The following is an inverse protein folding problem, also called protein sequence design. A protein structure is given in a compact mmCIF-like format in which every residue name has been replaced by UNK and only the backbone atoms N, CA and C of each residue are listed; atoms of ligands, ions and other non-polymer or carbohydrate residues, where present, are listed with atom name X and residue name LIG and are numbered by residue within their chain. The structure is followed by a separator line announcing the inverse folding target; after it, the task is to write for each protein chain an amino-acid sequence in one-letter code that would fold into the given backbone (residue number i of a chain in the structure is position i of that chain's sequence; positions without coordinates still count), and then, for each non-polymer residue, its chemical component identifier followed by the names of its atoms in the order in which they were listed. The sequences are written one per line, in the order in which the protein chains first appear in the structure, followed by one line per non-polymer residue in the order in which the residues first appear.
data_IF_588867085658
#
_entry.id   IF_588867085658
#
_cell.length_a   1.000
_cell.length_b   1.000
_cell.length_c   1.000
_cell.angle_alpha   90.00
_cell.angle_beta   90.00
_cell.angle_gamma   90.00
#
_symmetry.space_group_name_H-M   'P 1'
#
loop_
_entity.id
_entity.type
_entity.pdbx_description
1 polymer ?
#
# COMPACT_ATOMS: atom_id res chain seq x y z
N UNK A 1 -40.56 -3.27 19.51
CA UNK A 1 -39.69 -4.67 19.28
C UNK A 1 -40.39 -5.08 20.61
N UNK A 2 -40.68 -6.43 20.29
CA UNK A 2 -40.96 -7.25 21.54
C UNK A 2 -40.54 -9.31 21.32
N UNK A 3 -39.95 -9.57 21.91
CA UNK A 3 -39.65 -10.79 22.01
C UNK A 3 -40.56 -11.82 21.69
N UNK A 4 -40.43 -12.76 20.97
CA UNK A 4 -41.64 -13.70 20.52
C UNK A 4 -41.54 -15.14 20.76
N UNK A 5 -39.81 -15.50 19.93
CA UNK A 5 -39.67 -16.83 20.92
C UNK A 5 -38.11 -16.66 20.64
N UNK A 6 -37.70 -17.86 21.50
CA UNK A 6 -36.41 -18.04 21.79
C UNK A 6 -35.69 -19.31 21.61
N UNK A 7 -35.41 -19.82 20.38
CA UNK A 7 -34.77 -20.91 19.80
C UNK A 7 -33.54 -21.53 20.54
N UNK A 8 -32.94 -22.44 20.94
CA UNK A 8 -31.74 -23.04 21.78
C UNK A 8 -31.42 -24.04 21.33
N UNK A 9 -29.71 -24.85 21.12
CA UNK A 9 -29.43 -25.87 21.10
C UNK A 9 -27.98 -25.53 21.17
N UNK A 10 -27.58 -26.67 22.06
CA UNK A 10 -26.27 -27.00 22.94
C UNK A 10 -25.77 -25.81 23.80
N UNK A 11 -26.87 -25.17 24.42
CA UNK A 11 -26.52 -24.17 25.37
C UNK A 11 -26.22 -24.46 26.45
N UNK A 12 -25.64 -24.88 27.17
CA UNK A 12 -25.93 -25.25 28.99
C UNK A 12 -26.76 -26.21 29.09
N UNK A 13 -27.93 -26.11 29.84
CA UNK A 13 -28.75 -27.36 30.13
C UNK A 13 -29.84 -27.87 28.90
N UNK A 14 -29.82 -26.77 27.43
CA UNK A 14 -30.60 -26.74 26.18
C UNK A 14 -29.60 -27.51 25.49
N UNK A 15 -29.64 -29.34 25.38
CA UNK A 15 -28.48 -29.86 24.72
C UNK A 15 -29.35 -30.09 23.55
N UNK A 16 -30.70 -30.28 23.52
CA UNK A 16 -31.42 -30.25 22.60
C UNK A 16 -32.13 -29.24 21.66
N UNK A 17 -32.19 -28.97 20.22
CA UNK A 17 -33.03 -28.07 19.60
C UNK A 17 -34.47 -27.68 20.89
N UNK A 18 -34.52 -26.41 21.04
CA UNK A 18 -35.31 -26.49 22.22
C UNK A 18 -36.45 -24.89 21.86
N UNK A 19 -37.71 -25.02 21.43
CA UNK A 19 -38.24 -23.16 21.13
C UNK A 19 -39.13 -23.30 22.23
N UNK A 20 -38.76 -21.99 22.55
CA UNK A 20 -39.38 -20.90 23.60
C UNK A 20 -40.55 -20.20 23.14
N UNK A 21 -41.92 -20.53 23.02
CA UNK A 21 -42.80 -19.29 22.74
C UNK A 21 -43.21 -18.47 23.87
N UNK A 22 -42.97 -16.99 23.43
CA UNK A 22 -43.87 -16.43 24.58
C UNK A 22 -44.63 -15.29 23.66
N UNK A 23 -46.07 -15.53 23.85
CA UNK A 23 -47.22 -15.56 23.60
C UNK A 23 -47.51 -13.71 23.84
N UNK A 24 -47.20 -13.59 25.25
CA UNK A 24 -47.87 -12.52 26.16
C UNK A 24 -46.84 -11.68 26.47
N UNK A 25 -47.27 -10.31 27.21
CA UNK A 25 -46.70 -9.39 28.16
C UNK A 25 -45.45 -10.01 29.10
N UNK A 26 -46.87 -10.94 29.64
CA UNK A 26 -46.37 -11.45 30.89
C UNK A 26 -46.21 -12.75 30.87
N UNK A 27 -44.87 -13.40 30.64
CA UNK A 27 -44.84 -15.09 30.86
C UNK A 27 -44.01 -15.23 32.02
N UNK A 28 -44.57 -16.31 32.61
CA UNK A 28 -43.91 -16.67 34.08
C UNK A 28 -43.39 -18.41 33.50
N UNK A 29 -41.41 -18.41 33.87
CA UNK A 29 -40.81 -19.69 33.53
C UNK A 29 -40.74 -19.64 34.77
N UNK A 30 -41.70 -21.51 35.20
CA UNK A 30 -41.28 -22.29 36.49
C UNK A 30 -40.99 -23.38 35.93
N UNK A 31 -40.02 -24.13 37.19
CA UNK A 31 -39.48 -25.46 36.76
C UNK A 31 -38.66 -25.62 38.68
N UNK A 32 -38.29 -26.60 38.54
CA UNK A 32 -37.56 -27.34 40.00
C UNK A 32 -35.94 -26.95 40.05
N UNK A 33 -35.65 -26.37 41.17
CA UNK A 33 -33.92 -26.09 41.30
C UNK A 33 -33.34 -26.74 40.05
N UNK A 34 -32.51 -26.22 39.27
CA UNK A 34 -31.50 -26.95 38.45
C UNK A 34 -32.14 -27.36 37.91
N UNK A 35 -33.36 -27.14 37.17
CA UNK A 35 -34.10 -27.59 35.61
C UNK A 35 -33.66 -26.46 34.69
N UNK A 36 -32.46 -25.83 34.72
CA UNK A 36 -32.22 -24.48 33.78
C UNK A 36 -33.05 -23.23 33.76
N UNK A 37 -33.49 -22.78 34.29
CA UNK A 37 -34.59 -21.76 34.59
C UNK A 37 -33.77 -20.52 34.53
N UNK A 38 -32.63 -20.51 35.05
CA UNK A 38 -31.70 -18.90 35.16
C UNK A 38 -30.97 -18.98 33.62
N UNK A 39 -30.97 -20.04 32.82
CA UNK A 39 -29.75 -20.26 31.90
C UNK A 39 -31.14 -19.74 30.61
N UNK A 40 -32.20 -19.57 30.74
CA UNK A 40 -33.15 -18.95 29.69
C UNK A 40 -32.48 -17.30 29.47
N UNK A 41 -32.25 -16.82 30.39
CA UNK A 41 -32.01 -15.21 30.87
C UNK A 41 -30.03 -14.96 30.48
N UNK A 42 -29.94 -15.87 30.90
CA UNK A 42 -28.21 -16.13 30.39
C UNK A 42 -28.30 -16.16 28.63
N UNK A 43 -28.95 -17.07 28.09
CA UNK A 43 -29.06 -17.01 26.70
C UNK A 43 -29.26 -15.46 26.17
N UNK A 44 -30.18 -15.39 26.67
CA UNK A 44 -30.81 -14.02 26.52
C UNK A 44 -29.67 -12.91 26.39
N UNK A 45 -29.20 -12.77 27.58
CA UNK A 45 -27.83 -11.39 27.99
C UNK A 45 -26.33 -12.12 27.15
N UNK A 46 -26.83 -13.79 26.29
CA UNK A 46 -25.30 -13.58 25.63
C UNK A 46 -25.38 -13.61 24.15
N UNK A 47 -27.23 -13.93 23.61
CA UNK A 47 -27.34 -13.23 22.33
C UNK A 47 -27.28 -11.62 22.53
N UNK A 48 -27.34 -11.20 23.48
CA UNK A 48 -27.60 -9.10 22.99
C UNK A 48 -26.15 -8.87 23.15
N UNK A 49 -25.23 -9.75 23.57
CA UNK A 49 -23.51 -9.39 23.64
C UNK A 49 -22.74 -8.99 24.43
N UNK A 50 -23.44 -10.06 25.64
CA UNK A 50 -22.30 -10.00 26.71
C UNK A 50 -21.55 -10.80 26.15
N UNK A 51 -20.05 -10.40 27.40
CA UNK A 51 -18.91 -10.42 26.63
C UNK A 51 -18.37 -11.31 27.73
N UNK A 52 -18.64 -10.38 29.41
CA UNK A 52 -18.11 -11.23 30.12
C UNK A 52 -18.52 -13.11 30.94
N UNK A 53 -17.52 -13.93 30.66
CA UNK A 53 -18.32 -15.37 31.18
C UNK A 53 -18.91 -15.30 32.55
N UNK A 54 -18.32 -14.39 33.41
CA UNK A 54 -18.69 -13.97 34.58
C UNK A 54 -20.73 -13.69 34.90
N UNK A 55 -20.47 -13.18 33.90
CA UNK A 55 -21.96 -12.46 33.66
C UNK A 55 -23.03 -13.93 33.78
N UNK A 56 -22.46 -14.47 32.64
CA UNK A 56 -23.29 -15.72 32.18
C UNK A 56 -23.46 -16.75 33.30
N UNK A 57 -22.25 -16.63 34.67
CA UNK A 57 -22.16 -17.90 35.56
C UNK A 57 -21.66 -18.77 34.88
N UNK A 58 -20.26 -18.30 34.39
CA UNK A 58 -19.45 -19.40 33.67
C UNK A 58 -17.65 -18.60 33.89
N UNK A 59 -17.09 -19.34 33.73
CA UNK A 59 -15.62 -19.32 33.95
C UNK A 59 -14.82 -18.72 33.06
N UNK A 60 -15.27 -19.43 31.99
CA UNK A 60 -14.54 -19.11 30.53
C UNK A 60 -15.96 -18.72 29.20
N UNK A 61 -15.79 -18.16 28.10
CA UNK A 61 -16.61 -17.83 27.27
C UNK A 61 -17.20 -19.22 26.12
N UNK A 62 -16.45 -20.24 27.05
CA UNK A 62 -16.76 -22.11 26.18
C UNK A 62 -17.90 -22.73 27.46
N UNK A 63 -17.87 -22.46 28.31
CA UNK A 63 -19.07 -22.69 29.53
C UNK A 63 -20.32 -22.80 29.03
N UNK A 64 -20.52 -21.99 28.12
CA UNK A 64 -21.74 -21.58 27.44
C UNK A 64 -22.31 -23.13 26.46
N UNK A 65 -21.57 -23.27 26.08
CA UNK A 65 -21.51 -24.92 25.04
C UNK A 65 -22.08 -26.38 25.98
N UNK A 66 -22.74 -26.88 25.92
CA UNK A 66 -22.88 -28.03 27.12
C UNK A 66 -21.85 -29.20 26.88
N UNK A 67 -21.23 -29.43 28.10
CA UNK A 67 -20.26 -29.68 27.85
C UNK A 67 -20.32 -31.59 28.43
N UNK A 68 -21.22 -31.80 28.19
CA UNK A 68 -21.36 -33.41 28.21
C UNK A 68 -22.37 -33.51 29.86
N UNK A 69 -22.89 -35.09 30.44
CA UNK A 69 -23.44 -34.94 31.13
C UNK A 69 -23.23 -36.59 31.63
N UNK A 70 -23.86 -37.68 32.66
CA UNK A 70 -23.29 -38.56 33.02
C UNK A 70 -24.44 -39.57 31.96
N UNK A 71 -25.10 -38.79 31.35
CA UNK A 71 -25.96 -39.51 30.21
C UNK A 71 -25.53 -39.43 28.85
N UNK A 72 -24.83 -37.88 28.57
CA UNK A 72 -25.07 -37.21 27.39
C UNK A 72 -23.15 -37.05 26.97
N UNK A 73 -23.25 -37.46 25.59
CA UNK A 73 -21.95 -36.40 25.36
C UNK A 73 -21.86 -34.81 25.12
N UNK A 74 -20.85 -34.52 24.98
CA UNK A 74 -20.49 -33.16 25.19
C UNK A 74 -20.55 -33.20 23.78
N UNK A 75 -21.40 -31.50 23.20
CA UNK A 75 -21.34 -31.22 21.75
C UNK A 75 -20.21 -29.66 21.47
N UNK A 76 -20.57 -29.66 20.12
CA UNK A 76 -19.02 -28.85 19.71
C UNK A 76 -19.52 -27.59 19.69
N UNK A 77 -21.13 -26.98 19.62
CA UNK A 77 -21.35 -26.17 19.18
C UNK A 77 -22.54 -25.43 19.97
N UNK A 78 -22.81 -23.83 20.32
CA UNK A 78 -23.83 -23.56 21.08
C UNK A 78 -24.52 -22.51 20.01
N UNK A 79 -25.36 -22.33 20.30
CA UNK A 79 -26.77 -21.58 19.12
C UNK A 79 -27.70 -21.08 19.97
N UNK A 80 -27.79 -19.72 20.01
CA UNK A 80 -28.99 -19.29 21.02
C UNK A 80 -29.32 -18.02 19.55
N UNK A 81 -30.83 -18.38 19.45
CA UNK A 81 -31.81 -17.33 18.45
C UNK A 81 -33.03 -16.54 18.91
N UNK A 82 -32.93 -15.42 18.96
CA UNK A 82 -33.85 -14.45 19.57
C UNK A 82 -34.89 -13.88 18.58
N UNK A 83 -36.49 -14.28 18.25
CA UNK A 83 -37.09 -13.88 17.47
C UNK A 83 -37.68 -12.62 17.85
N UNK A 84 -37.94 -11.74 17.02
CA UNK A 84 -38.60 -10.44 17.81
C UNK A 84 -39.57 -9.83 16.66
N UNK A 85 -40.32 -9.62 17.16
CA UNK A 85 -41.87 -8.98 16.42
C UNK A 85 -41.59 -7.03 16.92
N UNK A 86 -41.18 -7.02 15.50
CA UNK A 86 -41.15 -5.50 15.13
C UNK A 86 -41.92 -4.68 13.98
N UNK A 87 -43.21 -5.30 14.16
CA UNK A 87 -44.41 -4.82 13.54
C UNK A 87 -44.49 -3.15 14.00
N UNK A 88 -43.71 -2.29 14.56
CA UNK A 88 -44.17 -1.06 15.29
C UNK A 88 -43.03 -0.47 14.95
N UNK A 89 -41.79 -0.91 13.91
CA UNK A 89 -40.90 -0.15 13.41
C UNK A 89 -39.32 0.51 14.31
N UNK A 90 -39.66 -0.40 14.97
CA UNK A 90 -38.94 0.59 16.26
C UNK A 90 -37.70 0.34 16.43
N UNK A 91 -37.15 -1.05 15.58
CA UNK A 91 -35.37 -1.12 15.38
C UNK A 91 -35.12 -0.08 14.59
N UNK A 92 -33.83 -0.03 15.22
CA UNK A 92 -32.78 1.25 14.38
C UNK A 92 -32.39 0.95 13.28
N UNK A 93 -32.52 2.15 12.31
CA UNK A 93 -31.50 2.22 10.84
C UNK A 93 -32.09 0.84 9.83
N UNK A 94 -31.12 -0.12 9.22
CA UNK A 94 -31.91 -0.61 7.66
C UNK A 94 -32.87 -1.80 8.46
N UNK A 95 -32.60 -2.02 9.69
CA UNK A 95 -33.57 -3.48 10.02
C UNK A 95 -35.12 -2.59 10.47
N UNK A 96 -35.71 -1.50 10.64
CA UNK A 96 -36.57 -1.13 10.89
C UNK A 96 -37.57 -1.72 9.82
N UNK A 97 -37.61 -1.79 8.41
CA UNK A 97 -38.59 -2.33 7.38
C UNK A 97 -38.74 -3.53 7.62
N UNK A 98 -38.28 -4.42 8.49
CA UNK A 98 -38.42 -5.89 8.41
C UNK A 98 -39.53 -5.74 10.39
N UNK A 99 -40.88 -6.79 9.34
CA UNK A 99 -41.72 -6.61 10.66
C UNK A 99 -41.33 -7.95 11.72
N UNK A 100 -40.30 -8.79 11.32
CA UNK A 100 -40.02 -9.78 12.47
C UNK A 100 -38.46 -9.81 12.25
N UNK A 101 -37.64 -9.47 12.88
CA UNK A 101 -36.22 -9.26 13.18
C UNK A 101 -35.67 -10.86 14.27
N UNK A 102 -34.41 -11.32 13.90
CA UNK A 102 -34.48 -12.78 14.02
C UNK A 102 -32.86 -12.71 14.47
N UNK A 103 -32.30 -12.80 15.41
CA UNK A 103 -30.88 -12.38 15.97
C UNK A 103 -30.58 -13.44 16.39
N UNK A 104 -29.04 -14.25 16.32
CA UNK A 104 -28.99 -15.25 16.13
C UNK A 104 -27.08 -15.45 16.81
N UNK A 105 -26.72 -15.92 18.11
CA UNK A 105 -25.20 -15.93 18.01
C UNK A 105 -24.74 -17.62 18.33
N UNK A 106 -23.77 -17.99 17.75
CA UNK A 106 -23.69 -19.15 17.54
C UNK A 106 -21.83 -18.92 17.75
N UNK A 107 -21.39 -20.16 18.88
CA UNK A 107 -19.90 -20.25 19.59
C UNK A 107 -19.76 -21.81 19.38
N UNK A 108 -18.85 -21.58 18.68
CA UNK A 108 -17.90 -23.03 18.38
C UNK A 108 -16.55 -23.33 19.53
N UNK A 109 -16.43 -24.49 19.54
CA UNK A 109 -15.74 -24.86 20.92
C UNK A 109 -13.94 -24.24 20.06
N UNK A 110 -13.86 -24.35 19.26
CA UNK A 110 -12.91 -23.60 18.82
C UNK A 110 -12.40 -22.28 18.92
N UNK A 111 -13.50 -21.67 19.67
CA UNK A 111 -13.45 -20.51 19.79
C UNK A 111 -13.96 -19.28 18.88
N UNK A 112 -14.90 -19.74 17.93
CA UNK A 112 -15.45 -19.28 16.95
C UNK A 112 -16.59 -18.67 16.95
N UNK A 113 -16.75 -17.20 17.31
CA UNK A 113 -18.34 -16.50 17.97
C UNK A 113 -18.59 -15.54 16.46
N UNK A 114 -19.49 -15.87 16.16
CA UNK A 114 -20.50 -15.66 15.06
C UNK A 114 -21.81 -15.01 15.52
N UNK A 115 -22.20 -14.21 14.88
CA UNK A 115 -23.24 -12.93 15.03
C UNK A 115 -24.47 -12.89 13.76
N UNK A 116 -25.47 -12.95 13.81
CA UNK A 116 -26.43 -13.15 12.77
C UNK A 116 -27.44 -12.44 12.82
N UNK A 117 -28.26 -11.62 11.72
CA UNK A 117 -29.46 -10.64 11.74
C UNK A 117 -30.01 -11.45 10.67
N UNK A 118 -31.51 -12.01 10.93
CA UNK A 118 -32.00 -12.35 9.62
C UNK A 118 -31.24 -13.56 9.57
N UNK A 119 -30.34 -14.32 9.56
CA UNK A 119 -29.46 -15.16 8.82
C UNK A 119 -28.14 -14.59 8.08
N UNK A 120 -28.32 -13.58 8.55
CA UNK A 120 -26.75 -12.15 7.32
C UNK A 120 -25.82 -12.43 8.69
N UNK A 121 -24.55 -12.61 8.25
CA UNK A 121 -23.35 -12.10 8.93
C UNK A 121 -23.12 -11.20 9.60
N UNK A 122 -23.00 -10.50 11.06
CA UNK A 122 -22.90 -9.55 11.39
C UNK A 122 -21.91 -9.00 12.33
N UNK A 123 -21.44 -7.87 12.88
CA UNK A 123 -20.32 -7.88 13.70
C UNK A 123 -21.09 -7.46 15.64
N UNK A 124 -20.70 -7.82 16.15
CA UNK A 124 -21.21 -7.80 17.45
C UNK A 124 -21.58 -6.36 17.85
N UNK A 125 -20.97 -5.54 17.35
CA UNK A 125 -20.97 -3.68 17.27
C UNK A 125 -22.90 -3.55 16.77
N UNK A 126 -22.85 -4.33 15.69
CA UNK A 126 -24.46 -4.24 15.02
C UNK A 126 -25.11 -4.45 15.23
N UNK A 127 -25.02 -5.75 16.25
CA UNK A 127 -26.22 -6.21 17.79
C UNK A 127 -26.39 -5.16 18.57
N UNK A 128 -25.44 -4.50 19.42
CA UNK A 128 -25.74 -3.34 20.30
C UNK A 128 -26.37 -2.18 19.79
N UNK A 129 -26.05 -2.10 18.51
CA UNK A 129 -26.90 -0.61 17.69
C UNK A 129 -28.07 -0.80 17.04
N UNK A 130 -28.38 -1.65 17.28
CA UNK A 130 -29.71 -2.36 17.06
C UNK A 130 -30.94 -1.87 18.65
N UNK A 131 -30.66 -2.00 19.71
CA UNK A 131 -30.69 -2.29 20.88
C UNK A 131 -30.41 -1.17 21.62
N UNK A 132 -29.70 -0.20 20.96
CA UNK A 132 -29.44 1.20 21.86
C UNK A 132 -30.27 2.35 21.84
N UNK A 133 -30.57 2.62 23.25
CA UNK A 133 -32.19 3.65 23.55
C UNK A 133 -33.25 2.57 23.35
N UNK A 134 -33.10 1.34 23.12
CA UNK A 134 -34.45 0.67 23.60
C UNK A 134 -34.31 -0.19 24.93
N UNK A 135 -33.54 0.11 25.50
CA UNK A 135 -32.89 -0.14 27.19
C UNK A 135 -33.19 -1.77 27.10
N UNK A 136 -32.16 -2.31 26.24
CA UNK A 136 -32.30 -4.07 25.89
C UNK A 136 -30.74 -4.34 25.27
N UNK A 137 -29.91 -3.49 25.36
CA UNK A 137 -28.20 -3.78 25.54
C UNK A 137 -28.00 -4.83 26.72
N UNK A 138 -26.13 -4.94 26.54
CA UNK A 138 -26.04 -5.26 27.98
C UNK A 138 -25.07 -4.63 28.90
N UNK A 139 -25.62 -3.47 28.88
CA UNK A 139 -26.11 -2.71 30.36
C UNK A 139 -27.62 -2.57 30.45
N UNK A 140 -28.56 -3.08 29.77
CA UNK A 140 -29.73 -3.42 30.15
C UNK A 140 -30.15 -3.24 31.21
N UNK A 141 -31.02 -2.27 32.03
CA UNK A 141 -31.90 -2.28 33.24
C UNK A 141 -32.78 -3.19 32.98
N UNK A 142 -33.40 -3.32 31.61
CA UNK A 142 -34.38 -4.07 31.69
C UNK A 142 -34.17 -5.69 31.58
N UNK A 143 -33.11 -6.14 31.95
CA UNK A 143 -32.87 -7.42 32.45
C UNK A 143 -32.24 -7.70 33.79
N UNK A 144 -33.44 -7.71 35.03
CA UNK A 144 -32.81 -7.80 36.57
C UNK A 144 -32.54 -9.04 36.80
N UNK A 145 -31.58 -9.22 37.22
CA UNK A 145 -30.66 -10.82 37.93
C UNK A 145 -30.74 -10.65 39.51
N UNK A 146 -30.63 -11.62 39.90
CA UNK A 146 -30.58 -12.14 41.08
C UNK A 146 -29.04 -11.24 41.88
N UNK A 147 -30.09 -10.97 42.48
CA UNK A 147 -29.00 -9.89 43.46
C UNK A 147 -28.82 -8.49 43.17
N UNK A 148 -29.17 -8.05 41.73
CA UNK A 148 -28.99 -6.79 41.07
C UNK A 148 -29.72 -5.87 41.66
N UNK A 149 -31.13 -6.05 41.93
CA UNK A 149 -31.91 -4.53 42.63
C UNK A 149 -30.63 -4.51 44.06
N UNK A 150 -30.22 -5.21 45.07
CA UNK A 150 -29.37 -5.20 45.87
C UNK A 150 -27.85 -4.38 45.78
N UNK A 151 -27.51 -4.75 44.10
CA UNK A 151 -26.49 -4.13 43.65
C UNK A 151 -26.88 -2.51 43.45
N UNK A 152 -28.09 -2.46 43.11
CA UNK A 152 -28.40 -1.13 42.37
C UNK A 152 -28.77 0.12 43.81
N UNK A 153 -29.21 -0.48 44.88
CA UNK A 153 -29.58 -0.13 45.97
C UNK A 153 -27.95 0.61 46.88
N UNK A 154 -27.10 -0.46 47.01
CA UNK A 154 -25.92 -0.17 47.59
C UNK A 154 -25.01 0.71 46.21
N UNK A 155 -25.56 0.82 44.98
CA UNK A 155 -24.11 1.60 44.35
C UNK A 155 -24.14 2.81 44.65
N UNK A 156 -22.78 3.33 44.22
CA UNK A 156 -21.46 4.19 44.47
C UNK A 156 -22.61 5.53 43.52
N UNK A 157 -22.65 6.74 43.61
CA UNK A 157 -23.19 7.78 42.43
C UNK A 157 -23.08 7.35 41.10
N UNK A 158 -21.47 7.11 41.50
CA UNK A 158 -21.01 6.88 39.62
C UNK A 158 -21.19 5.68 39.05
N UNK A 159 -21.30 4.73 39.80
CA UNK A 159 -22.20 3.44 39.29
C UNK A 159 -23.81 3.91 38.91
N UNK A 160 -24.50 4.19 39.84
CA UNK A 160 -25.77 4.10 39.66
C UNK A 160 -25.95 5.56 38.22
N UNK A 161 -25.49 6.37 38.43
CA UNK A 161 -25.30 7.08 36.97
C UNK A 161 -25.72 6.71 35.79
N UNK A 162 -24.92 5.47 35.13
CA UNK A 162 -24.53 4.41 34.19
C UNK A 162 -26.28 4.26 33.87
N UNK A 163 -26.99 3.67 34.65
CA UNK A 163 -28.15 3.32 34.83
C UNK A 163 -28.92 4.34 34.43
N UNK A 164 -29.04 5.49 35.35
CA UNK A 164 -29.87 6.74 34.86
C UNK A 164 -29.27 7.04 33.38
N UNK A 165 -28.60 7.06 32.79
CA UNK A 165 -28.09 7.49 31.34
C UNK A 165 -28.66 6.82 30.95
N UNK A 166 -28.63 5.62 30.81
CA UNK A 166 -29.07 4.59 30.20
C UNK A 166 -30.76 4.80 29.66
N UNK A 167 -31.21 4.85 30.94
CA UNK A 167 -33.05 5.05 31.65
C UNK A 167 -33.03 6.57 30.15
N UNK A 168 -32.80 7.49 30.77
CA UNK A 168 -32.51 8.47 29.77
C UNK A 168 -32.37 8.88 28.68
N UNK A 169 -32.03 7.21 27.76
CA UNK A 169 -31.29 7.16 27.07
C UNK A 169 -30.08 8.24 25.74
N UNK A 170 -29.91 9.05 26.86
CA UNK A 170 -28.56 9.81 26.51
C UNK A 170 -26.98 9.32 26.37
N UNK A 171 -27.05 7.66 26.67
CA UNK A 171 -26.09 7.00 26.71
C UNK A 171 -25.61 6.81 24.36
N UNK A 172 -26.59 6.79 23.45
CA UNK A 172 -26.48 7.07 22.19
C UNK A 172 -25.82 8.27 21.89
N UNK A 173 -26.33 9.65 22.41
CA UNK A 173 -25.50 10.81 22.20
C UNK A 173 -24.21 10.89 22.73
N UNK A 174 -23.83 10.40 23.87
CA UNK A 174 -22.48 10.25 24.41
C UNK A 174 -22.08 9.61 23.74
N UNK A 175 -22.01 8.23 23.51
CA UNK A 175 -20.81 7.28 22.66
C UNK A 175 -20.73 7.77 21.32
N UNK A 176 -21.70 8.11 20.63
CA UNK A 176 -21.20 9.25 19.47
C UNK A 176 -20.19 10.29 19.45
N UNK A 177 -20.57 10.91 20.44
CA UNK A 177 -19.81 12.06 20.62
C UNK A 177 -18.29 11.72 20.85
N UNK A 178 -18.38 10.93 21.97
CA UNK A 178 -16.86 9.92 22.28
C UNK A 178 -16.14 9.87 21.03
N UNK A 179 -17.01 8.96 19.85
CA UNK A 179 -16.51 8.22 18.68
C UNK A 179 -16.15 9.43 17.98
N UNK A 180 -16.94 10.23 17.33
CA UNK A 180 -16.82 11.78 16.85
C UNK A 180 -15.55 12.47 17.75
N UNK A 181 -15.01 12.70 18.71
CA UNK A 181 -14.23 13.47 19.41
C UNK A 181 -12.87 12.26 18.66
N UNK A 182 -12.98 11.06 18.91
CA UNK A 182 -11.76 10.21 18.90
C UNK A 182 -11.42 10.71 17.30
N UNK A 183 -12.15 10.80 16.42
CA UNK A 183 -12.45 10.28 15.32
C UNK A 183 -11.23 11.77 14.64
N UNK A 184 -11.95 13.28 15.53
CA UNK A 184 -10.99 14.44 15.21
C UNK A 184 -10.06 14.28 15.46
N UNK A 185 -9.61 13.66 16.33
CA UNK A 185 -8.16 13.85 16.87
C UNK A 185 -7.47 12.82 16.14
N UNK A 186 -8.08 11.68 15.40
CA UNK A 186 -6.95 11.00 14.11
C UNK A 186 -6.78 11.53 12.95
N UNK A 187 -7.74 12.98 12.60
CA UNK A 187 -7.77 13.66 11.65
C UNK A 187 -6.81 14.32 12.08
N UNK A 188 -6.45 14.85 13.20
CA UNK A 188 -5.47 16.45 13.00
C UNK A 188 -4.26 15.47 13.24
N UNK A 189 -3.87 14.45 14.00
CA UNK A 189 -2.76 13.56 13.91
C UNK A 189 -2.80 13.72 12.49
N UNK A 190 -3.29 12.96 11.38
CA UNK A 190 -3.17 12.92 9.78
C UNK A 190 -2.47 14.12 9.62
N UNK A 191 -3.09 15.26 9.43
CA UNK A 191 -3.29 16.69 8.90
C UNK A 191 -1.78 16.70 9.47
N UNK A 192 -1.42 16.94 10.67
CA UNK A 192 0.56 16.82 11.31
C UNK A 192 1.29 16.12 10.50
N UNK A 193 1.16 15.01 9.72
CA UNK A 193 1.89 14.05 9.09
C UNK A 193 2.14 14.65 7.64
N UNK A 194 0.89 15.30 6.96
CA UNK A 194 0.63 15.88 5.97
C UNK A 194 1.49 17.01 5.85
N UNK A 195 1.23 17.97 6.82
CA UNK A 195 2.23 19.43 7.19
C UNK A 195 3.76 18.66 7.04
N UNK A 196 4.35 17.78 7.74
CA UNK A 196 5.56 17.01 7.52
C UNK A 196 6.07 16.72 6.54
N UNK A 197 5.34 16.26 5.81
CA UNK A 197 5.77 15.61 4.19
C UNK A 197 5.89 17.00 3.42
N UNK A 198 4.86 17.80 3.80
CA UNK A 198 4.91 19.08 3.07
C UNK A 198 6.19 19.72 2.88
N UNK A 199 6.29 19.93 4.05
CA UNK A 199 7.89 20.60 4.58
C UNK A 199 8.81 20.26 3.82
N UNK A 200 9.12 18.87 3.86
CA UNK A 200 9.98 18.25 3.42
C UNK A 200 10.42 18.36 1.98
N UNK A 201 8.77 17.97 1.53
CA UNK A 201 8.64 18.27 -0.04
C UNK A 201 9.50 19.59 -0.68
N UNK A 202 8.89 20.63 0.00
CA UNK A 202 9.37 21.97 0.05
C UNK A 202 11.27 22.15 -0.28
N UNK A 203 11.38 21.95 0.89
CA UNK A 203 13.13 21.67 0.73
C UNK A 203 13.34 21.04 -0.58
N UNK A 204 12.89 19.58 -0.62
CA UNK A 204 13.61 19.48 -1.74
C UNK A 204 13.30 19.87 -3.10
N UNK A 205 12.25 20.32 -3.59
CA UNK A 205 11.86 21.03 -4.28
C UNK A 205 13.02 22.19 -4.55
N UNK A 206 13.49 23.09 -3.51
CA UNK A 206 14.06 23.93 -3.76
C UNK A 206 15.88 23.44 -3.89
N UNK A 207 15.97 22.17 -3.13
CA UNK A 207 17.14 21.72 -3.97
C UNK A 207 17.31 21.26 -4.99
N UNK A 208 16.51 20.99 -5.92
CA UNK A 208 16.42 20.50 -6.99
C UNK A 208 15.74 21.83 -8.35
N UNK A 209 16.03 22.78 -7.61
CA UNK A 209 15.16 23.85 -8.70
C UNK A 209 17.02 24.36 -8.83
N UNK A 210 17.40 24.66 -7.79
CA UNK A 210 19.32 24.88 -7.56
C UNK A 210 19.86 23.94 -8.51
N UNK A 211 19.47 22.41 -8.62
CA UNK A 211 20.40 21.60 -9.57
C UNK A 211 19.91 22.12 -10.92
N UNK A 212 18.72 22.49 -11.25
CA UNK A 212 18.50 22.50 -12.60
C UNK A 212 18.70 23.47 -13.43
N UNK A 213 19.00 24.84 -12.63
CA UNK A 213 19.38 25.61 -12.39
C UNK A 213 20.91 25.49 -13.48
N UNK A 214 21.97 24.60 -12.17
CA UNK A 214 23.20 24.62 -12.61
C UNK A 214 23.01 23.81 -14.04
N UNK A 215 22.19 22.70 -13.87
CA UNK A 215 22.43 21.79 -14.93
C UNK A 215 21.81 22.93 -16.68
N UNK A 216 21.39 23.47 -16.17
CA UNK A 216 20.65 24.66 -17.83
C UNK A 216 22.15 24.99 -18.10
N UNK A 217 22.69 25.83 -16.66
CA UNK A 217 24.05 26.64 -17.28
C UNK A 217 25.70 26.16 -17.68
N UNK A 218 25.17 24.55 -17.49
CA UNK A 218 26.14 23.76 -18.25
C UNK A 218 26.18 23.42 -19.29
N UNK A 219 24.54 22.95 -19.76
CA UNK A 219 24.24 21.82 -20.98
C UNK A 219 24.52 23.73 -22.18
N UNK A 220 24.31 24.93 -21.78
CA UNK A 220 24.36 26.10 -22.48
C UNK A 220 26.08 26.21 -22.89
N UNK A 221 26.56 26.35 -21.78
CA UNK A 221 28.24 26.33 -21.71
C UNK A 221 28.51 25.36 -22.40
N UNK A 222 28.37 23.82 -22.38
CA UNK A 222 28.99 22.65 -23.08
C UNK A 222 28.27 22.80 -24.99
N UNK A 223 27.48 23.39 -25.29
CA UNK A 223 26.92 23.45 -26.19
C UNK A 223 27.62 25.03 -26.95
N UNK A 224 28.28 26.25 -26.15
CA UNK A 224 29.10 27.11 -26.94
C UNK A 224 30.65 26.24 -27.04
N UNK A 225 31.01 25.27 -26.22
CA UNK A 225 32.19 24.77 -26.09
C UNK A 225 32.49 24.04 -27.03
N UNK A 226 31.38 23.09 -27.68
CA UNK A 226 31.10 22.29 -28.87
C UNK A 226 31.24 23.08 -29.84
N UNK A 227 30.20 24.51 -30.14
CA UNK A 227 30.57 25.29 -31.52
C UNK A 227 32.22 25.46 -31.68
N UNK A 228 32.24 26.48 -30.35
CA UNK A 228 34.02 26.67 -30.66
C UNK A 228 35.15 25.75 -31.02
N UNK A 229 34.65 24.59 -30.47
CA UNK A 229 35.79 23.60 -30.61
C UNK A 229 35.58 23.17 -31.97
N UNK A 230 34.67 22.97 -32.79
CA UNK A 230 34.08 22.46 -33.82
C UNK A 230 34.76 23.77 -34.67
N UNK A 231 34.55 25.28 -34.80
CA UNK A 231 35.34 26.09 -35.30
C UNK A 231 36.70 26.10 -35.09
N UNK A 232 37.45 25.95 -34.10
CA UNK A 232 38.72 25.74 -34.11
C UNK A 232 39.38 24.83 -35.00
N UNK A 233 38.96 23.50 -34.73
CA UNK A 233 39.22 22.63 -36.00
C UNK A 233 38.80 22.97 -37.51
N UNK A 234 37.85 23.73 -37.73
CA UNK A 234 37.35 24.13 -38.88
C UNK A 234 38.84 25.10 -39.53
N UNK A 235 39.08 25.79 -38.72
CA UNK A 235 39.77 26.93 -39.04
C UNK A 235 41.76 25.70 -38.82
N UNK A 236 41.95 24.67 -38.40
CA UNK A 236 43.28 24.48 -38.41
C UNK A 236 43.39 22.98 -39.04
N UNK A 237 42.02 22.96 -39.68
CA UNK A 237 42.21 21.81 -41.23
C UNK A 237 42.30 23.46 -42.08
N UNK A 238 41.54 24.28 -42.68
CA UNK A 238 42.48 25.25 -43.56
C UNK A 238 43.53 25.69 -43.62
N UNK A 239 44.04 25.65 -42.37
CA UNK A 239 45.50 25.98 -42.21
C UNK A 239 46.48 24.96 -42.46
N UNK A 240 46.04 23.99 -42.11
CA UNK A 240 46.74 22.72 -43.01
C UNK A 240 46.77 22.42 -44.43
N UNK A 241 45.52 22.67 -45.15
CA UNK A 241 45.14 22.56 -46.25
C UNK A 241 45.87 23.62 -47.23
N UNK A 242 46.46 24.74 -46.64
CA UNK A 242 46.91 25.81 -47.15
C UNK A 242 48.28 25.62 -47.14
N UNK A 243 49.09 24.84 -45.74
CA UNK A 243 50.63 24.26 -46.03
C UNK A 243 50.61 23.35 -46.71
N UNK A 244 49.45 22.17 -46.92
CA UNK A 244 50.03 21.12 -48.12
C UNK A 244 49.97 21.73 -49.13
N UNK A 245 49.16 22.61 -49.59
CA UNK A 245 49.11 23.58 -51.07
C UNK A 245 49.97 23.75 -51.47
N UNK A 246 51.25 24.81 -50.24
CA UNK A 246 52.54 25.24 -50.36
C UNK A 246 53.56 24.30 -50.45
N UNK A 247 53.54 23.47 -49.69
CA UNK A 247 54.40 22.52 -50.14
C UNK A 247 54.55 21.77 -50.94
N UNK A 248 53.29 21.36 -51.38
CA UNK A 248 52.97 20.82 -53.15
C UNK A 248 53.26 21.14 -54.14
N UNK A 249 52.90 23.05 -54.04
CA UNK A 249 54.00 23.86 -54.89
C UNK A 249 55.23 23.88 -55.06
N UNK A 250 55.97 23.95 -53.87
CA UNK A 250 57.36 23.97 -53.36
C UNK A 250 58.09 22.37 -54.34
N UNK A 251 57.66 21.32 -53.82
CA UNK A 251 58.39 19.85 -54.36
C UNK A 251 57.45 20.05 -55.45
N UNK A 252 56.95 20.09 -56.46
CA UNK A 252 56.68 20.72 -57.62
C UNK A 252 57.30 21.31 -58.60
N UNK A 253 58.06 22.61 -57.99
CA UNK A 253 58.74 23.19 -58.30
C UNK A 253 60.56 22.64 -58.04
N UNK A 254 60.62 22.40 -56.83
CA UNK A 254 61.98 21.58 -57.11
C UNK A 254 61.84 20.12 -58.09
N UNK A 255 60.46 19.85 -57.92
CA UNK A 255 61.03 18.40 -58.93
C UNK A 255 61.14 19.03 -60.71
N UNK A 256 60.51 20.11 -61.40
CA UNK A 256 60.78 20.25 -62.54
C UNK A 256 62.52 21.18 -62.10
N UNK A 257 62.85 21.75 -61.01
CA UNK A 257 64.08 21.98 -60.91
C UNK A 257 64.78 20.84 -61.51
N UNK A 258 64.70 19.64 -60.92
CA UNK A 258 65.60 18.35 -60.98
C UNK A 258 65.55 17.65 -62.41
N UNK A 259 64.21 17.51 -62.87
CA UNK A 259 64.01 17.27 -64.21
C UNK A 259 64.84 18.08 -65.17
N UNK A 260 65.07 19.49 -65.26
CA UNK A 260 65.84 20.30 -65.98
C UNK A 260 67.40 19.89 -65.52
N UNK A 261 67.74 20.12 -64.52
CA UNK A 261 69.23 19.47 -64.47
C UNK A 261 69.35 18.31 -64.80
N UNK A 262 68.61 16.80 -64.28
CA UNK A 262 68.86 15.94 -65.11
C UNK A 262 69.06 16.01 -66.82
N UNK A 263 68.05 16.48 -67.00
CA UNK A 263 67.97 16.92 -68.80
C UNK A 263 69.60 17.35 -68.89
N UNK A 264 70.00 18.51 -68.34
CA UNK A 264 70.98 19.14 -68.65
C UNK A 264 72.19 18.16 -68.41
N UNK A 265 72.15 17.54 -67.47
CA UNK A 265 73.44 16.36 -67.22
C UNK A 265 73.36 15.03 -68.48
N UNK A 266 72.72 14.91 -68.55
CA UNK A 266 72.09 13.99 -70.16
C UNK A 266 72.87 14.66 -71.16
N UNK A 267 72.50 15.78 -71.61
CA UNK A 267 72.95 16.52 -72.76
C UNK A 267 74.91 16.76 -72.39
N UNK A 268 74.83 16.95 -71.66
CA UNK A 268 76.30 17.03 -71.51
C UNK A 268 76.74 15.42 -70.80
N UNK A 269 76.52 14.46 -71.11
CA UNK A 269 77.06 12.89 -70.72
C UNK A 269 76.90 12.92 -72.80
N UNK A 270 76.06 12.99 -73.37
CA UNK A 270 75.62 13.20 -74.60
C UNK A 270 77.30 13.60 -75.65
N UNK A 271 77.40 14.88 -75.09
CA UNK A 271 78.45 16.06 -75.92
C UNK A 271 79.55 15.23 -75.52
N UNK A 272 79.73 14.81 -74.26
CA UNK A 272 81.24 14.37 -73.65
C UNK A 272 81.44 12.56 -74.55
N UNK A 273 80.17 12.20 -74.70
CA UNK A 273 80.57 10.56 -75.53
C UNK A 273 80.87 11.10 -76.91
N UNK A 274 80.09 12.12 -77.80
CA UNK A 274 80.39 12.70 -78.84
C UNK A 274 81.47 13.22 -78.93
N UNK A 275 82.17 13.66 -77.77
CA UNK A 275 83.72 14.36 -77.87
C UNK A 275 84.94 12.99 -77.43
N UNK A 276 84.80 12.20 -77.10
CA UNK A 276 85.35 10.75 -76.60
C UNK A 276 85.12 9.88 -78.20
N UNK A 277 84.24 9.96 -78.43
CA UNK A 277 84.52 9.25 -80.36
C UNK A 277 84.79 10.21 -80.96
N UNK A 278 84.92 11.88 -80.76
CA UNK A 278 85.73 12.43 -81.75
C UNK A 278 87.28 12.20 -81.62
N UNK A 279 87.62 12.23 -80.45
CA UNK A 279 88.90 11.87 -79.98
C UNK A 279 89.41 10.26 -80.17
N UNK A 280 88.58 9.50 -80.24
CA UNK A 280 89.09 8.40 -80.80
C UNK A 280 89.53 8.01 -82.32
N UNK A 281 88.36 8.64 -82.67
CA UNK A 281 88.92 8.60 -84.48
C UNK A 281 90.20 9.79 -84.62
N UNK A 282 90.61 10.70 -83.91
CA UNK A 282 91.76 11.84 -84.07
C UNK A 282 92.79 10.84 -83.66
N UNK A 283 92.83 9.88 -82.67
CA UNK A 283 93.82 9.24 -82.02
C UNK A 283 94.06 7.91 -83.05
N UNK A 284 93.02 7.60 -83.73
CA UNK A 284 93.21 6.24 -84.95
C UNK A 284 93.85 7.39 -86.14
N UNK A 285 93.27 8.15 -86.04
CA UNK A 285 93.82 8.58 -87.49
C UNK A 285 95.46 8.90 -87.38
N UNK A 286 95.70 9.68 -86.06
CA UNK A 286 97.17 9.96 -85.45
C UNK A 286 98.19 8.40 -85.91
N UNK A 287 97.49 7.51 -85.22
CA UNK A 287 98.11 6.33 -85.12
C UNK A 287 98.40 5.88 -86.59
N UNK A 288 97.68 5.93 -87.18
CA UNK A 288 97.67 6.09 -88.72
C UNK A 288 98.80 6.37 -89.56
N UNK A 289 99.14 7.74 -89.43
CA UNK A 289 100.08 8.53 -89.59
C UNK A 289 101.40 8.18 -88.95
N UNK A 290 100.98 7.81 -87.65
CA UNK A 290 102.11 7.18 -86.80
C UNK A 290 102.99 6.02 -87.80
N UNK A 291 101.64 5.48 -88.06
CA UNK A 291 102.20 4.09 -89.18
C UNK A 291 102.79 4.28 -90.22
N UNK A 292 102.83 5.30 -90.74
CA UNK A 292 103.11 5.61 -92.32
C UNK A 292 104.64 6.60 -92.04
N UNK A 293 104.36 6.78 -90.59
CA UNK A 293 106.23 7.05 -90.85
C UNK A 293 107.26 6.33 -90.04
N UNK A 294 106.81 5.42 -89.55
CA UNK A 294 108.00 4.08 -89.16
C UNK A 294 107.86 3.34 -90.07
N UNK A 295 107.29 3.22 -91.47
CA UNK A 295 107.37 2.61 -92.46
C UNK A 295 108.07 3.15 -93.55
#
# INVERSE_FOLDING_TARGET
MRLSQIKLAGFKSFVDPTHISLPGQIVGVVGPNGCGKSNVIDALRWVLGESKASALRGETMQDVIFNGSSKRKPVSRASVELIFDNSLGKAAGQWSSYAEISIKRVLQRDGDSSYHINNQHVRRKDITDIFLGTGLGPRAYAIIEQGMISRIIEAKPEELRVFLEEAAGISKYRDRRRETEQRIGDTRDNLLRVGDILQELEKQLAHLGAQAEVAKQYRALEKQRDTSQGLFWLVKKQEAEAQRAKFASMTGKTRTELETETARLRDIENQLETARSGHYQLSDALHVKQGELYT
#
